data_IF_117430731351
#
_entry.id   IF_117430731351
#
_cell.length_a   1.000
_cell.length_b   1.000
_cell.length_c   1.000
_cell.angle_alpha   90.00
_cell.angle_beta   90.00
_cell.angle_gamma   90.00
#
_symmetry.space_group_name_H-M   'P 1'
#
loop_
_entity.id
_entity.type
_entity.pdbx_description
1 polymer ?
#
# COMPACT_ATOMS: atom_id res chain seq x y z
N UNK A 1 1.05 8.16 -13.53
CA UNK A 1 1.11 6.64 -13.15
C UNK A 1 2.13 6.10 -14.14
N UNK A 2 3.88 5.81 -13.67
CA UNK A 2 4.47 5.26 -14.91
C UNK A 2 5.00 3.94 -14.02
N UNK A 3 4.56 3.68 -12.45
CA UNK A 3 5.07 2.65 -11.97
C UNK A 3 4.36 1.38 -12.35
N UNK A 4 3.67 0.92 -13.22
CA UNK A 4 2.54 -0.07 -13.32
C UNK A 4 3.38 -1.21 -14.14
N UNK A 5 3.49 -0.44 -15.29
CA UNK A 5 4.42 -1.12 -16.48
C UNK A 5 5.57 -1.29 -16.99
N UNK A 6 6.38 -1.64 -15.73
CA UNK A 6 7.17 -2.51 -15.23
C UNK A 6 7.03 -3.23 -14.25
N UNK A 7 7.54 -4.59 -14.54
CA UNK A 7 7.69 -5.85 -13.31
C UNK A 7 8.89 -5.30 -12.47
N UNK A 8 8.39 -5.19 -10.96
CA UNK A 8 9.45 -5.00 -10.24
C UNK A 8 9.02 -5.47 -9.13
N UNK A 9 10.22 -5.75 -8.36
CA UNK A 9 10.00 -6.89 -6.70
C UNK A 9 9.68 -5.60 -5.64
N UNK A 10 10.01 -4.41 -5.70
CA UNK A 10 9.13 -3.68 -4.85
C UNK A 10 7.97 -2.49 -5.56
N UNK A 11 7.41 -1.93 -4.58
CA UNK A 11 6.33 -1.06 -4.79
C UNK A 11 6.56 -0.49 -3.69
N UNK A 12 6.33 0.67 -3.88
CA UNK A 12 6.34 2.36 -2.92
C UNK A 12 5.00 2.85 -3.20
N UNK A 13 3.97 3.29 -2.38
CA UNK A 13 2.91 3.88 -2.45
C UNK A 13 2.66 5.31 -1.34
N UNK A 14 2.78 6.74 -1.91
CA UNK A 14 3.24 7.66 -0.89
C UNK A 14 1.48 7.97 -0.75
N UNK A 15 0.44 7.97 0.96
CA UNK A 15 -1.04 8.34 0.56
C UNK A 15 -1.61 7.64 -0.61
N UNK A 16 -1.83 6.61 -0.97
CA UNK A 16 -2.52 6.25 -1.96
C UNK A 16 -3.95 6.22 -1.96
N UNK A 17 -4.68 6.24 -1.21
CA UNK A 17 -5.89 6.25 -0.44
C UNK A 17 -6.78 7.61 -0.05
N UNK A 18 -6.15 8.80 -0.06
CA UNK A 18 -6.67 10.09 0.74
C UNK A 18 -7.03 10.57 -0.11
N UNK A 19 -7.50 10.32 -1.04
CA UNK A 19 -8.68 10.50 -1.92
C UNK A 19 -9.71 9.92 -2.63
N UNK A 20 -9.60 8.41 -2.14
CA UNK A 20 -10.23 7.43 -2.29
C UNK A 20 -11.63 7.00 -1.86
N UNK A 21 -12.58 6.85 -2.53
CA UNK A 21 -13.69 6.06 -2.02
C UNK A 21 -13.38 5.05 -1.10
N UNK A 22 -14.50 4.54 0.02
CA UNK A 22 -14.24 2.98 0.62
C UNK A 22 -14.15 1.91 -0.35
N UNK A 23 -15.25 2.27 -1.37
CA UNK A 23 -14.86 0.86 -2.53
C UNK A 23 -14.12 0.87 -3.69
N UNK A 24 -13.16 1.96 -3.43
CA UNK A 24 -11.39 2.19 -4.49
C UNK A 24 -10.37 1.79 -3.56
N UNK A 25 -10.64 2.77 -2.21
CA UNK A 25 -9.56 1.78 -1.34
C UNK A 25 -9.32 0.19 -1.00
N UNK A 26 -10.82 -0.37 -0.97
CA UNK A 26 -11.05 -1.73 -1.00
C UNK A 26 -10.26 -2.35 -2.30
N UNK A 27 -10.73 -1.91 -3.61
CA UNK A 27 -10.25 -2.69 -4.77
C UNK A 27 -8.29 -2.09 -4.85
N UNK A 28 -8.11 -0.97 -4.45
CA UNK A 28 -6.66 -1.11 -4.28
C UNK A 28 -6.10 -1.81 -2.89
N UNK A 29 -6.82 -2.29 -2.24
CA UNK A 29 -5.68 -3.11 -0.73
C UNK A 29 -6.09 -4.71 -2.30
N UNK A 30 -7.19 -4.80 -2.48
CA UNK A 30 -7.30 -6.27 -3.57
C UNK A 30 -6.31 -6.28 -4.28
N UNK A 31 -5.70 -4.87 -5.22
CA UNK A 31 -4.68 -5.08 -5.82
C UNK A 31 -3.31 -5.17 -5.40
N UNK A 32 -2.90 -4.45 -4.11
CA UNK A 32 -1.85 -4.88 -3.26
C UNK A 32 -1.76 -6.15 -2.72
N UNK A 33 -2.62 -6.94 -2.77
CA UNK A 33 -3.01 -8.35 -2.28
C UNK A 33 -2.26 -9.35 -3.35
N UNK A 34 -2.73 -8.48 -4.38
CA UNK A 34 -2.39 -9.64 -5.62
C UNK A 34 -0.73 -9.82 -6.02
N UNK A 35 0.08 -8.14 -5.73
CA UNK A 35 1.03 -8.19 -5.45
C UNK A 35 2.43 -8.85 -4.83
N UNK A 36 1.57 -8.89 -3.71
CA UNK A 36 2.13 -9.46 -2.70
C UNK A 36 1.83 -11.39 -2.63
N UNK A 37 0.96 -11.88 -3.35
CA UNK A 37 0.91 -12.75 -3.56
C UNK A 37 1.76 -13.20 -4.64
N UNK A 38 2.28 -12.34 -5.73
CA UNK A 38 3.32 -12.54 -6.44
C UNK A 38 4.48 -12.57 -6.20
N UNK A 39 4.72 -12.31 -4.55
CA UNK A 39 5.92 -12.65 -3.85
C UNK A 39 6.65 -11.15 -4.04
N UNK A 40 5.98 -10.67 -4.28
CA UNK A 40 6.38 -8.55 -4.22
C UNK A 40 6.08 -8.04 -3.04
N UNK A 41 7.38 -7.46 -3.04
CA UNK A 41 7.34 -6.47 -1.47
C UNK A 41 6.31 -4.92 -1.79
N UNK A 42 5.19 -4.82 -1.10
CA UNK A 42 5.00 -2.86 -1.13
C UNK A 42 5.09 -2.61 0.29
N UNK A 43 5.18 -1.23 0.13
CA UNK A 43 5.74 -0.43 1.17
C UNK A 43 5.03 0.78 0.60
N UNK A 44 3.36 1.02 1.84
CA UNK A 44 2.57 1.66 1.95
C UNK A 44 3.09 3.04 3.04
N UNK A 45 3.31 4.52 2.92
CA UNK A 45 3.12 5.72 3.46
C UNK A 45 1.76 5.77 3.46
N UNK A 46 1.36 6.18 4.66
CA UNK A 46 -0.29 6.48 5.16
C UNK A 46 -0.91 6.30 6.58
N UNK A 47 -1.65 7.21 6.71
CA UNK A 47 -2.43 7.51 8.29
C UNK A 47 -4.02 7.10 7.93
N UNK A 48 -4.14 5.96 6.89
CA UNK A 48 -5.30 5.33 6.72
C UNK A 48 -5.68 4.07 7.40
N UNK A 49 -6.39 4.11 8.69
CA UNK A 49 -6.35 3.10 9.26
C UNK A 49 -6.99 1.42 8.83
N UNK A 50 -8.14 1.86 7.71
CA UNK A 50 -7.91 0.51 6.89
C UNK A 50 -6.98 -0.13 6.11
N UNK A 51 -6.03 0.36 6.04
CA UNK A 51 -4.61 0.14 4.98
C UNK A 51 -3.70 -0.35 6.48
N UNK A 52 -3.65 0.14 7.44
CA UNK A 52 -2.72 -0.08 8.35
C UNK A 52 -3.16 -1.38 8.98
N UNK A 53 -4.36 -1.91 9.02
CA UNK A 53 -5.30 -2.60 9.97
C UNK A 53 -5.05 -4.19 8.58
N UNK A 54 -4.63 -4.07 7.02
CA UNK A 54 -4.17 -5.06 6.24
C UNK A 54 -2.56 -5.24 6.11
N UNK A 55 -1.71 -4.25 7.00
CA UNK A 55 -0.33 -4.95 6.74
C UNK A 55 -0.18 -5.97 7.62
N UNK A 56 1.04 -6.37 7.36
CA UNK A 56 1.54 -7.63 7.59
C UNK A 56 2.51 -6.85 8.24
N UNK A 57 3.12 -5.67 8.05
CA UNK A 57 4.26 -4.97 9.18
C UNK A 57 4.03 -3.52 9.21
N UNK A 58 3.86 -3.25 9.96
CA UNK A 58 3.55 -1.38 10.42
C UNK A 58 4.87 -0.98 11.18
N UNK A 59 5.21 -0.29 10.80
CA UNK A 59 6.55 0.91 11.48
C UNK A 59 6.19 2.39 11.68
N UNK A 60 6.06 2.95 12.92
CA UNK A 60 5.51 4.24 13.41
C UNK A 60 6.54 4.79 13.43
N UNK A 61 6.50 6.21 12.03
CA UNK A 61 7.48 6.94 12.25
C UNK A 61 7.47 8.08 13.40
N UNK A 62 6.66 7.71 14.41
CA UNK A 62 6.62 8.72 15.44
C UNK A 62 7.73 7.78 16.57
N UNK A 63 8.27 7.14 16.19
CA UNK A 63 8.89 6.32 17.12
C UNK A 63 10.29 6.52 16.52
N UNK A 64 10.51 7.70 15.44
CA UNK A 64 12.46 7.71 14.93
C UNK A 64 12.28 9.19 15.22
N UNK A 65 12.87 9.77 16.55
CA UNK A 65 12.91 11.21 17.05
C UNK A 65 14.40 11.59 16.50
#
# INVERSE_FOLDING_TARGET
>A
MRSLSQEKDIYSFDEPTGNLDRNSTELFLNEVEKLVNEEKIVIVVTHDKDVIARASKVINMDEFH
#
